data_IF_978475010424
#
_entry.id   IF_978475010424
#
_cell.length_a   1.000
_cell.length_b   1.000
_cell.length_c   1.000
_cell.angle_alpha   90.00
_cell.angle_beta   90.00
_cell.angle_gamma   90.00
#
_symmetry.space_group_name_H-M   'P 1'
#
loop_
_entity.id
_entity.type
_entity.pdbx_description
1 polymer ?
#
# COMPACT_ATOMS: atom_id res chain seq x y z
N UNK A 1 19.50 15.61 -8.10
CA UNK A 1 18.87 15.85 -6.79
C UNK A 1 17.66 14.43 -6.64
N UNK A 2 18.31 13.88 -6.17
CA UNK A 2 16.97 12.89 -5.72
C UNK A 2 15.38 13.51 -5.70
N UNK A 3 14.77 13.10 -6.17
CA UNK A 3 13.02 14.09 -5.74
C UNK A 3 12.99 13.26 -5.45
N UNK A 4 12.30 13.71 -4.04
CA UNK A 4 11.21 13.42 -2.68
C UNK A 4 10.14 13.30 -3.07
N UNK A 5 9.41 12.08 -2.53
CA UNK A 5 7.99 11.96 -3.08
C UNK A 5 7.32 11.41 -1.66
N UNK A 6 6.58 12.22 -1.59
CA UNK A 6 5.13 12.07 -0.50
C UNK A 6 4.31 11.82 -0.62
N UNK A 7 3.13 11.36 0.73
CA UNK A 7 2.36 10.94 0.31
C UNK A 7 1.40 12.15 0.53
N UNK A 8 0.00 12.62 -0.21
CA UNK A 8 -1.25 13.51 0.00
C UNK A 8 -2.24 12.90 0.31
N UNK A 9 -3.12 13.15 0.41
CA UNK A 9 -4.19 13.46 0.88
C UNK A 9 -5.01 14.66 -0.14
N UNK A 10 -5.73 14.58 -0.97
CA UNK A 10 -6.62 15.86 -2.05
C UNK A 10 -7.67 16.14 -1.66
N UNK A 11 -7.35 17.04 -1.28
CA UNK A 11 -8.82 17.73 -1.30
C UNK A 11 -9.44 18.29 -2.33
N UNK A 12 -10.75 17.72 -1.81
CA UNK A 12 -11.66 18.43 -3.58
C UNK A 12 -10.86 19.53 -4.92
N UNK A 13 -10.85 18.52 -5.75
CA UNK A 13 -10.52 19.67 -7.29
C UNK A 13 -10.97 18.94 -8.31
N UNK A 14 -11.21 19.54 -9.38
CA UNK A 14 -11.82 19.96 -10.56
C UNK A 14 -11.57 17.97 -11.49
N UNK A 15 -10.78 17.76 -11.11
CA UNK A 15 -10.03 16.45 -11.75
C UNK A 15 -10.53 15.09 -11.11
N UNK A 16 -10.26 15.14 -9.94
CA UNK A 16 -10.63 13.70 -8.91
C UNK A 16 -11.35 14.06 -7.71
N UNK A 17 -12.20 12.93 -7.40
CA UNK A 17 -12.85 13.07 -6.12
C UNK A 17 -12.09 13.12 -4.94
N UNK A 18 -12.90 13.95 -3.99
CA UNK A 18 -12.67 14.30 -2.86
C UNK A 18 -12.42 13.06 -2.14
N UNK A 19 -10.85 12.97 -0.89
CA UNK A 19 -10.33 12.78 -0.60
C UNK A 19 -9.32 11.37 -1.40
N UNK A 20 -9.07 11.49 -2.47
CA UNK A 20 -8.06 10.86 -3.25
C UNK A 20 -7.03 10.88 -2.96
N UNK A 21 -6.24 9.65 -1.91
CA UNK A 21 -4.54 9.32 -2.13
C UNK A 21 -3.90 9.69 -3.55
N UNK A 22 -2.71 10.37 -3.07
CA UNK A 22 -1.73 10.33 -4.29
C UNK A 22 0.20 10.70 -3.76
N UNK A 23 0.51 9.57 -4.27
CA UNK A 23 1.77 10.04 -4.07
C UNK A 23 2.66 11.14 -4.88
N UNK A 24 3.23 12.20 -4.43
CA UNK A 24 3.51 13.38 -5.66
C UNK A 24 4.80 13.62 -5.04
N UNK A 25 5.74 14.58 -5.80
CA UNK A 25 6.67 14.94 -5.33
C UNK A 25 6.34 15.89 -4.29
N UNK A 26 7.60 16.16 -3.30
CA UNK A 26 7.37 16.59 -1.93
C UNK A 26 7.93 17.95 -2.43
N UNK A 27 7.40 19.19 -3.05
CA UNK A 27 7.86 19.97 -3.77
C UNK A 27 6.55 21.72 -3.31
N UNK A 28 7.36 22.26 -3.30
CA UNK A 28 6.16 24.16 -2.94
C UNK A 28 4.71 23.73 -3.85
N UNK A 29 4.95 23.01 -5.11
CA UNK A 29 4.10 23.37 -6.35
C UNK A 29 3.81 21.70 -6.73
N UNK A 30 3.64 20.61 -6.60
CA UNK A 30 3.14 19.15 -6.87
C UNK A 30 2.56 19.49 -8.06
N UNK A 31 2.70 18.67 -8.89
CA UNK A 31 1.53 18.68 -10.63
C UNK A 31 1.53 17.13 -10.10
N UNK A 32 0.12 17.10 -10.70
CA UNK A 32 -0.17 16.02 -11.38
C UNK A 32 0.04 15.44 -13.15
N UNK A 33 0.76 14.32 -13.00
CA UNK A 33 0.88 13.79 -14.65
C UNK A 33 -0.27 14.17 -15.32
N UNK A 34 -0.49 14.30 -16.74
CA UNK A 34 -1.27 14.93 -17.24
C UNK A 34 -1.89 13.27 -17.67
N UNK A 35 -3.21 13.24 -17.43
CA UNK A 35 -3.84 11.80 -17.40
C UNK A 35 -4.41 11.78 -18.96
N UNK A 36 -4.06 11.70 -19.81
CA UNK A 36 -4.61 11.94 -21.19
C UNK A 36 -5.25 12.88 -21.79
N UNK A 37 -5.64 13.74 -21.21
CA UNK A 37 -6.68 14.87 -21.39
C UNK A 37 -5.40 16.08 -22.10
N UNK A 38 -4.09 15.76 -22.16
CA UNK A 38 -2.66 16.61 -22.84
C UNK A 38 -2.42 17.55 -21.60
N UNK A 39 -3.08 18.15 -20.78
CA UNK A 39 -2.47 18.80 -19.32
C UNK A 39 -2.33 18.07 -18.13
N UNK A 40 -0.58 18.65 -17.66
CA UNK A 40 -0.60 18.29 -16.48
C UNK A 40 -0.68 19.51 -15.57
N UNK A 41 -1.24 19.21 -14.55
CA UNK A 41 -1.90 20.17 -13.25
C UNK A 41 -1.14 20.19 -12.00
N UNK A 42 -1.30 21.42 -11.89
CA UNK A 42 -0.75 21.87 -10.56
C UNK A 42 -1.43 22.09 -10.21
N UNK A 43 -1.09 21.47 -8.84
CA UNK A 43 -2.03 21.89 -7.39
C UNK A 43 -1.24 22.56 -6.57
N UNK A 44 -2.39 23.04 -5.87
CA UNK A 44 -2.15 24.36 -4.90
C UNK A 44 -1.76 22.95 -3.62
N UNK A 45 -1.23 23.68 -2.48
CA UNK A 45 -0.80 23.29 -1.18
C UNK A 45 -1.19 23.58 -0.29
N UNK A 46 -2.47 24.55 -0.74
CA UNK A 46 -3.61 24.22 -0.01
C UNK A 46 -5.06 23.07 0.17
N UNK A 47 -4.69 22.34 -1.12
CA UNK A 47 -5.88 21.76 -1.77
C UNK A 47 -5.17 20.06 -1.45
N UNK A 48 -4.24 20.07 -0.72
CA UNK A 48 -3.16 19.29 -0.16
C UNK A 48 -2.71 19.00 1.45
N UNK A 49 -3.12 17.60 1.93
CA UNK A 49 -3.01 17.66 3.04
C UNK A 49 -2.21 16.10 3.16
N UNK A 50 -0.12 16.56 3.08
CA UNK A 50 0.40 15.57 3.21
C UNK A 50 0.26 14.67 4.62
N UNK A 51 0.41 13.53 4.50
CA UNK A 51 0.19 12.52 5.18
C UNK A 51 1.20 11.59 5.27
N UNK A 52 0.96 11.32 6.61
CA UNK A 52 2.03 10.27 6.74
C UNK A 52 2.45 9.10 6.05
N UNK A 53 3.94 8.79 5.68
CA UNK A 53 4.29 7.53 5.41
C UNK A 53 3.06 6.17 5.48
N UNK A 54 2.81 5.28 4.75
CA UNK A 54 2.05 4.20 3.89
C UNK A 54 2.72 3.12 4.88
N UNK A 55 2.35 2.72 6.27
CA UNK A 55 2.75 1.65 6.99
C UNK A 55 2.05 0.29 6.61
N UNK A 56 0.88 0.16 5.68
CA UNK A 56 0.46 -0.58 5.41
C UNK A 56 0.47 -1.24 3.92
N UNK A 57 0.84 -2.82 3.85
CA UNK A 57 0.45 -3.15 2.64
C UNK A 57 -0.60 -3.00 1.45
N UNK A 58 -0.71 -2.09 0.53
CA UNK A 58 -1.61 -2.10 0.03
C UNK A 58 -1.46 -3.29 -1.13
N UNK A 59 -2.58 -4.66 -0.86
CA UNK A 59 -2.81 -5.31 -2.01
C UNK A 59 -2.72 -4.76 -3.35
N UNK A 60 -1.76 -4.58 -4.48
CA UNK A 60 -2.22 -3.97 -5.69
C UNK A 60 -3.10 -4.76 -6.51
N UNK A 61 -3.74 -5.99 -6.57
CA UNK A 61 -4.94 -6.28 -6.84
C UNK A 61 -5.95 -5.70 -6.46
N UNK A 62 -5.73 -5.04 -5.55
CA UNK A 62 -7.34 -4.45 -4.93
C UNK A 62 -7.24 -3.03 -5.27
N UNK A 63 -6.48 -2.21 -5.56
CA UNK A 63 -6.09 -0.97 -6.29
C UNK A 63 -7.14 -0.44 -7.12
N UNK A 64 -8.60 0.20 -7.31
CA UNK A 64 -9.40 0.83 -8.29
C UNK A 64 -8.42 1.40 -9.57
N UNK A 65 -8.75 0.96 -10.54
CA UNK A 65 -8.33 1.79 -11.67
C UNK A 65 -8.98 2.59 -12.51
N UNK A 66 -8.72 2.81 -12.80
CA UNK A 66 -9.70 4.16 -14.17
C UNK A 66 -8.10 4.20 -15.20
N UNK A 67 -8.55 3.73 -16.59
CA UNK A 67 -8.47 4.51 -17.71
C UNK A 67 -8.83 5.58 -18.15
N UNK A 68 -8.00 6.28 -18.34
CA UNK A 68 -8.22 7.53 -18.46
C UNK A 68 -8.04 8.50 -20.09
N UNK A 69 -7.34 7.56 -21.04
CA UNK A 69 -7.31 7.91 -22.33
C UNK A 69 -6.51 6.44 -23.23
N UNK A 70 -6.89 6.60 -23.83
CA UNK A 70 -6.50 5.78 -25.47
C UNK A 70 -6.29 6.65 -26.98
N UNK A 71 -5.32 6.77 -27.59
CA UNK A 71 -4.91 6.98 -28.47
C UNK A 71 -5.42 6.69 -29.72
N UNK A 72 -5.82 5.18 -30.09
CA UNK A 72 -6.47 4.72 -31.26
C UNK A 72 -8.03 3.69 -30.73
N UNK A 73 -8.69 3.96 -31.13
CA UNK A 73 -10.01 3.59 -30.44
C UNK A 73 -10.98 4.20 -29.81
N UNK A 74 -12.43 3.68 -29.03
CA UNK A 74 -12.75 4.14 -28.28
C UNK A 74 -12.52 4.11 -26.69
N UNK A 75 -12.56 4.79 -25.95
CA UNK A 75 -12.11 4.88 -24.59
C UNK A 75 -13.13 4.00 -23.92
N UNK A 76 -14.59 4.07 -24.61
CA UNK A 76 -15.54 2.93 -23.81
C UNK A 76 -15.36 1.84 -24.19
N UNK A 77 -14.61 1.22 -25.38
CA UNK A 77 -14.61 -0.15 -25.48
C UNK A 77 -13.27 -0.60 -24.74
N UNK A 78 -12.44 -0.10 -23.86
CA UNK A 78 -11.62 -0.66 -22.86
C UNK A 78 -12.52 -0.53 -21.38
N UNK A 79 -12.05 -2.33 -21.15
CA UNK A 79 -12.65 -2.90 -19.79
C UNK A 79 -11.63 -3.08 -19.19
N UNK A 80 -12.04 -3.00 -17.82
CA UNK A 80 -11.29 -3.26 -16.41
C UNK A 80 -11.65 -4.81 -15.90
N UNK A 81 -11.34 -5.82 -16.35
CA UNK A 81 -11.44 -7.29 -15.67
C UNK A 81 -10.86 -7.57 -14.69
N UNK A 82 -11.42 -7.60 -13.55
CA UNK A 82 -10.79 -7.31 -11.80
C UNK A 82 -11.42 -8.69 -11.06
N UNK A 83 -10.82 -9.11 -10.49
CA UNK A 83 -11.15 -10.19 -9.34
C UNK A 83 -9.62 -9.81 -7.77
N UNK A 84 -10.19 -10.27 -6.62
CA UNK A 84 -9.57 -10.10 -5.91
C UNK A 84 -7.89 -10.72 -6.01
N UNK A 85 -7.81 -11.43 -6.73
CA UNK A 85 -6.36 -12.00 -7.37
C UNK A 85 -5.86 -11.59 -8.53
N UNK A 86 -6.18 -10.50 -9.39
CA UNK A 86 -6.05 -9.92 -10.59
C UNK A 86 -7.08 -8.86 -11.08
N UNK A 87 -6.18 -8.10 -12.38
CA UNK A 87 -6.21 -6.96 -12.35
C UNK A 87 -5.70 -6.97 -14.11
N UNK A 88 -6.42 -6.54 -15.02
CA UNK A 88 -6.42 -6.72 -16.33
C UNK A 88 -7.06 -5.43 -17.41
N UNK A 89 -6.45 -5.21 -18.20
CA UNK A 89 -6.90 -3.58 -18.70
C UNK A 89 -7.28 -4.36 -19.69
N UNK A 90 -8.50 -5.07 -20.38
CA UNK A 90 -9.08 -5.68 -21.78
C UNK A 90 -9.39 -4.42 -22.96
N UNK A 91 -8.20 -4.79 -23.61
CA UNK A 91 -7.75 -3.80 -25.20
C UNK A 91 -8.51 -4.95 -26.16
N UNK A 92 -10.25 -4.00 -26.73
CA UNK A 92 -10.49 -5.04 -27.68
C UNK A 92 -9.86 -4.99 -28.92
N UNK A 93 -9.66 -5.68 -29.69
CA UNK A 93 -9.03 -5.42 -31.26
C UNK A 93 -10.02 -4.90 -32.22
N UNK A 94 -10.23 -3.48 -32.00
CA UNK A 94 -10.58 -2.65 -33.36
C UNK A 94 -10.38 -3.14 -34.89
N UNK A 95 -11.14 -2.75 -35.73
CA UNK A 95 -10.67 -2.52 -37.48
C UNK A 95 -9.14 -2.16 -37.91
N UNK A 96 -9.12 -1.20 -36.84
CA UNK A 96 -7.49 -0.56 -36.87
C UNK A 96 -6.63 -1.40 -36.01
N UNK A 97 -6.62 -1.97 -35.01
CA UNK A 97 -5.83 -2.83 -33.79
C UNK A 97 -5.80 -4.15 -34.56
N UNK A 98 -5.06 -5.17 -35.33
CA UNK A 98 -5.27 -7.14 -35.58
C UNK A 98 -4.42 -7.41 -34.31
N UNK A 99 -3.70 -6.61 -34.14
CA UNK A 99 -2.56 -7.34 -32.71
C UNK A 99 -1.65 -6.27 -32.44
N UNK A 100 -1.47 -6.64 -30.83
CA UNK A 100 -0.58 -6.16 -30.07
C UNK A 100 0.94 -6.86 -30.04
N UNK A 101 1.72 -6.25 -30.33
CA UNK A 101 3.41 -7.06 -30.57
C UNK A 101 3.99 -6.92 -28.85
N UNK A 102 3.90 -5.97 -28.43
CA UNK A 102 4.59 -6.21 -26.75
C UNK A 102 3.66 -4.86 -26.18
N UNK A 103 3.62 -4.68 -25.08
CA UNK A 103 3.36 -3.86 -24.02
C UNK A 103 4.28 -3.03 -22.70
N UNK A 104 5.12 -1.80 -23.04
CA UNK A 104 5.56 -1.53 -22.36
C UNK A 104 5.12 -0.43 -21.11
N UNK A 105 5.17 -0.53 -20.01
CA UNK A 105 4.59 0.11 -18.66
C UNK A 105 5.56 1.43 -18.26
N UNK A 106 4.97 2.58 -18.23
CA UNK A 106 5.69 3.65 -17.70
C UNK A 106 4.88 4.16 -16.79
N UNK A 107 5.72 4.78 -15.61
CA UNK A 107 5.33 5.35 -14.12
C UNK A 107 5.47 6.34 -14.32
N UNK A 108 4.20 7.45 -14.95
CA UNK A 108 4.13 8.99 -15.73
C UNK A 108 4.84 9.77 -14.36
N UNK A 109 4.99 9.22 -12.78
CA UNK A 109 5.23 10.57 -12.05
C UNK A 109 7.03 10.29 -11.40
N UNK A 110 7.35 9.04 -11.98
CA UNK A 110 8.69 8.85 -11.89
C UNK A 110 9.41 8.95 -13.02
N UNK A 111 9.03 8.88 -14.08
CA UNK A 111 9.59 8.81 -15.04
C UNK A 111 10.74 7.33 -15.71
N UNK A 112 9.75 6.21 -15.03
CA UNK A 112 10.34 4.99 -15.06
C UNK A 112 10.26 4.05 -15.90
N UNK A 113 10.54 3.23 -16.39
CA UNK A 113 9.61 1.43 -17.19
C UNK A 113 9.55 0.75 -15.53
N UNK A 114 8.41 0.74 -15.67
CA UNK A 114 8.15 -0.55 -14.55
C UNK A 114 7.86 -2.15 -15.05
N UNK A 115 7.49 -1.98 -16.03
CA UNK A 115 7.24 -3.80 -16.86
C UNK A 115 7.22 -3.56 -18.05
N UNK A 116 7.60 -4.86 -18.56
CA UNK A 116 7.08 -5.22 -20.24
C UNK A 116 6.47 -6.47 -20.04
N UNK A 117 5.16 -6.00 -20.86
CA UNK A 117 4.76 -7.54 -21.14
C UNK A 117 4.87 -7.55 -23.18
N UNK A 118 5.23 -9.43 -22.98
CA UNK A 118 4.95 -9.93 -24.60
C UNK A 118 3.67 -10.05 -24.65
N UNK A 119 3.09 -9.78 -26.34
CA UNK A 119 2.06 -10.31 -26.57
C UNK A 119 1.27 -11.34 -25.95
N UNK A 120 -0.41 -11.15 -25.28
CA UNK A 120 -1.34 -12.17 -24.70
C UNK A 120 -2.59 -11.72 -25.56
N UNK A 121 -2.40 -12.72 -26.41
CA UNK A 121 -3.93 -12.63 -27.43
C UNK A 121 -4.71 -13.63 -26.59
N UNK A 122 -6.01 -13.40 -26.31
CA UNK A 122 -6.96 -14.11 -25.87
C UNK A 122 -8.79 -13.59 -26.39
N UNK A 123 -9.25 -14.32 -27.29
CA UNK A 123 -10.89 -13.68 -27.67
C UNK A 123 -10.90 -12.54 -28.40
N UNK A 124 -9.88 -12.25 -28.87
CA UNK A 124 -9.51 -10.82 -29.82
C UNK A 124 -9.27 -9.67 -29.06
N UNK A 125 -9.15 -10.17 -28.11
CA UNK A 125 -8.43 -8.93 -27.05
C UNK A 125 -7.24 -8.88 -26.96
N UNK A 126 -6.69 -7.86 -26.28
CA UNK A 126 -4.87 -7.38 -25.45
C UNK A 126 -5.23 -7.78 -24.15
N UNK A 127 -4.54 -8.61 -23.49
CA UNK A 127 -5.19 -8.50 -21.87
C UNK A 127 -3.90 -8.01 -21.22
N UNK A 128 -3.77 -6.71 -20.47
CA UNK A 128 -2.63 -5.74 -20.16
C UNK A 128 -2.73 -6.01 -18.60
N UNK A 129 -2.08 -7.14 -17.99
CA UNK A 129 -1.80 -7.72 -16.95
C UNK A 129 -1.05 -6.49 -15.53
N UNK A 130 -2.16 -5.38 -15.41
CA UNK A 130 -1.86 -4.24 -14.17
C UNK A 130 -1.47 -4.96 -12.74
N UNK A 131 -1.84 -5.81 -12.42
CA UNK A 131 -2.78 -6.38 -11.29
C UNK A 131 -1.74 -6.36 -9.81
N UNK A 132 -0.59 -6.30 -10.24
CA UNK A 132 1.19 -6.12 -9.57
C UNK A 132 1.54 -4.68 -9.59
N UNK A 133 0.81 -3.39 -10.37
CA UNK A 133 1.42 -2.23 -10.36
C UNK A 133 0.80 -1.53 -8.96
N UNK A 134 1.42 -1.10 -8.37
CA UNK A 134 0.95 -0.56 -7.28
C UNK A 134 0.16 1.09 -7.53
N UNK A 135 -0.27 1.61 -6.78
CA UNK A 135 -1.31 2.77 -6.59
C UNK A 135 0.02 3.97 -7.62
N UNK A 136 -0.78 4.65 -8.61
CA UNK A 136 0.08 5.48 -9.75
C UNK A 136 -0.59 5.79 -10.90
N UNK A 137 -0.03 6.95 -11.46
CA UNK A 137 -0.25 7.21 -12.93
C UNK A 137 0.89 6.36 -14.12
N UNK A 138 0.29 6.27 -15.01
CA UNK A 138 0.91 4.60 -15.56
C UNK A 138 0.66 5.08 -16.93
N UNK A 139 1.59 5.05 -17.93
CA UNK A 139 0.83 4.93 -19.76
C UNK A 139 1.43 3.53 -20.11
N UNK A 140 0.81 2.85 -20.77
CA UNK A 140 0.87 1.89 -21.42
C UNK A 140 1.40 1.80 -22.93
N UNK A 141 2.83 1.89 -23.46
CA UNK A 141 3.00 2.07 -24.53
C UNK A 141 2.62 0.49 -25.41
N UNK A 142 1.79 -0.21 -26.18
CA UNK A 142 1.78 -1.09 -27.08
C UNK A 142 1.89 -0.92 -28.32
N UNK A 143 2.67 -1.80 -28.48
CA UNK A 143 3.64 -1.85 -30.10
C UNK A 143 2.51 -2.77 -30.75
N UNK A 144 2.67 -2.31 -32.17
CA UNK A 144 1.30 -2.48 -32.96
C UNK A 144 2.25 -2.72 -34.21
N UNK A 145 1.71 -4.14 -35.04
CA UNK A 145 2.40 -4.00 -36.54
C UNK A 145 2.90 -2.60 -37.37
N UNK A 146 4.00 -3.15 -38.18
CA UNK A 146 4.22 -1.55 -39.23
C UNK A 146 5.20 -0.39 -38.41
N UNK A 147 5.32 -1.24 -36.91
CA UNK A 147 5.96 0.45 -35.63
C UNK A 147 5.03 1.54 -35.74
N UNK A 148 3.63 1.09 -35.74
CA UNK A 148 2.63 1.42 -35.01
C UNK A 148 2.73 1.81 -33.73
N UNK A 149 2.07 2.58 -32.52
CA UNK A 149 1.84 2.28 -31.06
C UNK A 149 0.01 2.64 -30.75
N UNK A 150 -0.03 2.04 -29.73
CA UNK A 150 -1.21 2.68 -29.42
C UNK A 150 -0.88 3.11 -27.93
N UNK A 151 -1.37 4.02 -27.36
CA UNK A 151 -0.86 4.84 -25.84
C UNK A 151 -2.46 4.62 -24.81
N UNK A 152 -2.00 4.29 -24.16
CA UNK A 152 -3.42 4.07 -22.89
C UNK A 152 -2.72 4.86 -21.83
N UNK A 153 -3.59 5.67 -21.33
CA UNK A 153 -3.27 6.33 -19.74
C UNK A 153 -4.07 5.63 -18.96
N UNK A 154 -3.98 5.40 -17.59
CA UNK A 154 -4.41 4.77 -16.40
C UNK A 154 -3.92 4.87 -15.26
N UNK A 155 -4.65 5.53 -14.26
CA UNK A 155 -4.79 5.05 -13.13
C UNK A 155 -5.25 4.33 -11.94
N UNK A 156 -3.92 3.70 -11.34
CA UNK A 156 -4.38 2.76 -9.95
C UNK A 156 -4.36 4.04 -9.20
N UNK A 157 -5.75 3.73 -8.17
CA UNK A 157 -5.88 4.66 -7.09
C UNK A 157 -5.60 3.57 -5.58
N UNK A 158 -5.14 4.54 -4.56
CA UNK A 158 -5.61 4.17 -3.35
C UNK A 158 -6.65 3.18 -2.83
N UNK A 159 -6.72 2.36 -2.21
CA UNK A 159 -7.99 1.79 -2.01
C UNK A 159 -8.96 2.04 -0.94
N UNK A 160 -10.37 2.62 -1.38
CA UNK A 160 -10.90 3.30 -0.39
C UNK A 160 -10.79 3.03 1.39
N UNK A 161 -10.78 1.76 1.56
CA UNK A 161 -10.34 1.91 3.04
C UNK A 161 -9.48 2.46 3.46
N UNK A 162 -8.47 2.93 2.61
CA UNK A 162 -7.10 3.58 3.36
C UNK A 162 -7.60 5.51 2.81
N UNK A 163 -8.15 6.09 2.23
CA UNK A 163 -8.29 6.67 1.88
C UNK A 163 -9.15 7.81 2.89
N UNK A 164 -10.57 6.47 3.47
CA UNK A 164 -11.35 6.91 4.40
C UNK A 164 -10.74 7.15 5.66
N UNK A 165 -9.50 6.32 6.01
CA UNK A 165 -8.82 6.62 7.03
C UNK A 165 -7.59 7.22 7.78
N UNK A 166 -6.87 7.53 6.67
CA UNK A 166 -5.92 8.99 6.28
C UNK A 166 -6.81 10.40 6.32
N UNK A 167 -7.92 10.48 6.08
CA UNK A 167 -8.97 11.96 5.92
C UNK A 167 -9.08 12.04 7.64
N UNK A 168 -9.56 11.54 8.78
CA UNK A 168 -9.88 11.50 9.74
C UNK A 168 -8.05 11.96 10.90
N UNK A 169 -6.85 11.41 9.92
CA UNK A 169 -5.43 11.58 10.62
C UNK A 169 -5.08 12.57 9.70
N UNK A 170 -5.92 13.34 8.77
CA UNK A 170 -5.69 14.69 7.86
C UNK A 170 -6.06 15.69 8.42
N UNK A 171 -7.26 15.51 8.95
CA UNK A 171 -8.20 16.11 9.92
C UNK A 171 -7.63 17.09 11.03
N UNK A 172 -6.84 15.62 11.86
CA UNK A 172 -6.69 15.77 13.19
C UNK A 172 -4.91 16.51 13.22
N UNK A 173 -4.14 16.49 12.16
CA UNK A 173 -2.96 17.49 11.79
C UNK A 173 -3.24 18.59 11.36
N UNK A 174 -4.53 19.14 10.95
CA UNK A 174 -4.55 20.54 10.53
C UNK A 174 -5.41 21.22 12.13
N UNK A 175 -6.20 20.66 12.33
CA UNK A 175 -6.22 21.20 14.05
C UNK A 175 -5.18 21.43 14.78
N UNK A 176 -4.78 20.36 14.57
CA UNK A 176 -2.89 20.29 15.48
C UNK A 176 -2.25 21.91 14.94
N UNK A 177 -2.14 21.40 13.21
CA UNK A 177 -1.58 23.00 13.04
C UNK A 177 -2.22 24.90 13.37
N UNK A 178 -3.37 24.65 13.52
CA UNK A 178 -4.26 25.46 13.78
C UNK A 178 -4.40 25.61 15.28
N UNK A 179 -4.34 24.56 16.05
CA UNK A 179 -3.82 24.72 17.57
C UNK A 179 -2.18 25.40 17.85
N UNK A 180 -1.86 25.04 17.65
CA UNK A 180 -0.02 25.30 17.99
C UNK A 180 0.22 27.08 17.44
N UNK A 181 -0.38 28.16 18.15
CA UNK A 181 0.35 28.63 18.91
C UNK A 181 0.47 28.21 19.90
N UNK A 182 0.57 26.75 20.64
CA UNK A 182 1.32 26.27 21.73
C UNK A 182 2.63 25.68 21.23
N UNK A 183 3.74 25.89 21.88
CA UNK A 183 4.85 25.27 21.60
C UNK A 183 4.89 23.84 20.95
N UNK A 184 5.29 22.97 20.32
CA UNK A 184 5.64 21.81 20.00
C UNK A 184 6.63 21.67 21.30
N UNK A 185 6.07 20.58 22.22
CA UNK A 185 6.91 20.04 22.94
C UNK A 185 7.72 18.95 22.12
N UNK A 186 8.90 18.10 22.31
CA UNK A 186 9.29 17.16 21.26
C UNK A 186 8.40 15.76 22.28
N UNK A 187 7.94 14.96 21.45
CA UNK A 187 7.92 14.07 21.69
C UNK A 187 9.28 13.45 21.92
N UNK A 188 9.03 12.52 22.92
CA UNK A 188 10.40 12.55 23.31
C UNK A 188 10.91 11.19 22.55
N UNK A 189 11.67 10.41 21.96
CA UNK A 189 12.30 8.77 21.38
C UNK A 189 12.15 8.08 22.39
N UNK A 190 11.41 7.55 22.51
CA UNK A 190 11.07 6.56 23.73
C UNK A 190 12.48 5.75 23.86
N UNK A 191 13.46 6.05 24.16
CA UNK A 191 14.59 5.26 24.28
C UNK A 191 14.02 3.71 24.92
N UNK A 192 14.15 2.74 24.09
CA UNK A 192 13.56 1.32 24.99
C UNK A 192 15.05 0.68 25.72
N UNK A 193 14.52 0.48 26.87
CA UNK A 193 15.88 0.51 27.49
C UNK A 193 16.69 -1.11 27.06
N UNK A 194 17.84 -0.58 26.89
CA UNK A 194 18.88 -1.86 26.67
C UNK A 194 18.13 -3.13 27.68
N UNK A 195 18.27 -4.42 26.60
CA UNK A 195 18.07 -5.22 27.50
C UNK A 195 19.57 -6.16 27.18
N UNK A 196 19.44 -6.20 28.77
CA UNK A 196 21.02 -7.08 29.17
C UNK A 196 20.77 -8.90 29.09
N UNK A 197 21.76 -9.14 28.54
CA UNK A 197 21.35 -10.63 28.89
C UNK A 197 20.99 -11.83 29.72
N UNK A 198 19.99 -12.41 29.75
CA UNK A 198 19.29 -13.22 30.69
C UNK A 198 18.15 -12.65 31.40
N UNK A 199 17.77 -11.23 31.38
CA UNK A 199 16.78 -10.47 31.51
C UNK A 199 15.14 -10.88 30.79
N UNK A 200 14.14 -10.92 31.73
CA UNK A 200 13.34 -11.25 31.36
C UNK A 200 13.02 -9.91 29.89
N UNK A 201 12.46 -10.22 29.00
CA UNK A 201 11.78 -9.67 27.96
C UNK A 201 11.13 -8.13 28.32
N UNK A 202 10.95 -7.16 27.92
CA UNK A 202 10.59 -5.88 28.15
C UNK A 202 9.21 -5.69 26.90
N UNK A 203 7.82 -5.97 27.51
CA UNK A 203 6.70 -5.55 26.74
C UNK A 203 7.18 -4.73 25.53
N UNK A 204 8.11 -3.98 25.24
CA UNK A 204 8.69 -3.15 24.02
C UNK A 204 9.38 -3.97 23.56
N UNK A 205 9.98 -4.72 23.76
CA UNK A 205 11.16 -5.75 22.65
C UNK A 205 10.15 -6.76 22.25
N UNK A 206 8.98 -7.36 23.35
CA UNK A 206 8.08 -8.50 22.75
C UNK A 206 7.55 -7.61 21.53
N UNK A 207 7.14 -6.32 21.79
CA UNK A 207 6.41 -5.72 20.52
C UNK A 207 7.33 -5.48 19.00
N UNK A 208 8.38 -5.21 19.73
CA UNK A 208 9.38 -5.09 18.37
C UNK A 208 9.45 -6.13 17.76
N UNK A 209 9.78 -7.32 18.14
CA UNK A 209 10.20 -8.29 17.68
C UNK A 209 9.09 -8.94 16.93
N UNK A 210 8.29 -8.92 17.69
CA UNK A 210 6.17 -9.01 16.71
C UNK A 210 6.18 -8.27 15.65
N UNK A 211 6.70 -7.03 15.95
CA UNK A 211 6.36 -6.08 14.34
C UNK A 211 7.09 -6.20 13.34
N UNK A 212 8.76 -6.90 13.08
CA UNK A 212 9.73 -7.66 12.34
C UNK A 212 9.06 -8.67 12.39
N UNK A 213 8.76 -9.84 12.59
CA UNK A 213 8.42 -10.96 12.58
C UNK A 213 7.11 -10.76 11.63
N UNK A 214 5.85 -10.33 11.50
CA UNK A 214 4.91 -9.83 10.69
C UNK A 214 5.09 -8.95 9.99
N UNK A 215 6.38 -8.32 9.43
CA UNK A 215 6.51 -7.36 8.09
C UNK A 215 6.24 -8.14 6.86
N UNK A 216 5.84 -7.45 6.02
CA UNK A 216 5.37 -7.82 4.59
C UNK A 216 6.43 -7.11 3.47
N UNK A 217 6.08 -7.79 2.37
CA UNK A 217 7.05 -7.32 0.99
C UNK A 217 8.32 -7.89 1.26
N UNK A 218 9.66 -7.05 0.71
CA UNK A 218 10.60 -7.76 1.19
C UNK A 218 10.86 -8.20 2.05
N UNK A 219 10.63 -8.69 3.23
CA UNK A 219 10.99 -8.87 4.70
C UNK A 219 9.96 -9.82 5.12
N UNK A 220 8.43 -10.31 4.24
CA UNK A 220 7.79 -11.30 4.79
C UNK A 220 8.70 -13.23 4.72
N UNK A 221 8.42 -13.33 6.13
CA UNK A 221 8.66 -14.87 6.49
C UNK A 221 10.79 -14.51 6.57
N UNK A 222 11.07 -13.62 6.45
CA UNK A 222 12.44 -13.94 6.62
C UNK A 222 13.12 -13.70 8.04
N UNK A 223 14.11 -14.41 8.19
CA UNK A 223 14.54 -14.44 10.26
C UNK A 223 14.71 -12.97 10.77
N UNK A 224 14.19 -12.76 12.07
CA UNK A 224 14.22 -11.48 12.40
C UNK A 224 15.60 -11.10 12.99
N UNK A 225 16.50 -11.88 13.14
CA UNK A 225 17.84 -12.09 13.92
C UNK A 225 18.78 -10.63 13.45
N UNK A 226 19.03 -10.67 11.77
CA UNK A 226 20.11 -9.04 11.46
C UNK A 226 19.18 -7.90 11.68
N UNK A 227 17.83 -7.94 11.84
CA UNK A 227 16.88 -6.79 11.44
C UNK A 227 16.83 -6.42 12.87
N UNK A 228 16.78 -7.59 13.88
CA UNK A 228 16.62 -6.98 15.56
C UNK A 228 18.16 -6.49 16.19
N UNK A 229 19.49 -7.46 15.63
CA UNK A 229 20.34 -6.79 16.25
C UNK A 229 20.77 -5.66 16.02
N UNK A 230 20.49 -5.05 14.69
CA UNK A 230 20.80 -3.64 14.49
C UNK A 230 20.28 -2.64 15.56
N UNK A 231 19.25 -3.15 16.91
CA UNK A 231 18.85 -2.19 17.48
C UNK A 231 18.89 -2.43 19.01
N UNK A 232 18.95 -3.62 19.15
CA UNK A 232 19.27 -4.72 20.05
C UNK A 232 20.62 -5.73 20.10
N UNK A 233 21.87 -5.21 19.79
CA UNK A 233 22.73 -5.87 19.61
C UNK A 233 23.55 -6.55 20.32
N UNK A 234 23.24 -6.66 21.53
CA UNK A 234 23.43 -7.18 23.01
C UNK A 234 22.74 -8.39 22.75
N UNK A 235 21.17 -8.75 22.13
CA UNK A 235 20.87 -10.12 22.13
C UNK A 235 21.51 -11.11 21.77
N UNK A 236 21.52 -12.16 22.32
CA UNK A 236 21.88 -13.58 21.83
C UNK A 236 21.30 -14.56 20.87
N UNK A 237 21.92 -14.72 20.03
CA UNK A 237 21.06 -16.38 19.14
C UNK A 237 20.04 -17.14 19.72
N UNK A 238 19.77 -17.04 20.88
CA UNK A 238 19.20 -18.17 22.32
C UNK A 238 18.23 -16.98 22.48
N UNK A 239 18.53 -16.14 22.36
CA UNK A 239 17.24 -14.75 23.05
C UNK A 239 16.51 -14.57 21.66
N UNK A 240 16.98 -14.52 20.42
CA UNK A 240 16.86 -13.93 19.38
C UNK A 240 15.41 -14.95 18.81
N UNK A 241 15.73 -16.46 18.73
CA UNK A 241 15.19 -17.39 18.55
C UNK A 241 14.05 -17.52 19.57
N UNK A 242 13.75 -16.96 20.91
CA UNK A 242 12.81 -17.30 21.78
C UNK A 242 11.77 -16.25 21.88
N UNK A 243 12.41 -14.74 21.08
CA UNK A 243 11.89 -13.56 20.41
C UNK A 243 10.78 -14.30 19.67
N UNK A 244 11.38 -14.91 18.37
CA UNK A 244 11.13 -15.36 17.38
C UNK A 244 9.54 -16.32 17.63
N UNK A 245 9.85 -17.31 18.49
CA UNK A 245 9.01 -17.86 19.35
C UNK A 245 7.86 -17.63 19.54
N UNK A 246 8.11 -16.65 20.78
CA UNK A 246 7.02 -16.03 21.25
C UNK A 246 6.39 -14.74 20.18
N UNK A 247 6.53 -14.11 19.44
CA UNK A 247 6.11 -13.41 18.21
C UNK A 247 5.15 -14.67 17.22
N UNK A 248 5.37 -16.35 17.11
CA UNK A 248 5.03 -16.34 15.88
C UNK A 248 4.05 -17.20 16.90
N UNK A 249 4.30 -17.85 17.85
CA UNK A 249 3.06 -18.20 19.19
C UNK A 249 1.67 -17.22 19.42
N UNK A 250 2.02 -15.71 19.39
CA UNK A 250 1.14 -14.73 18.92
C UNK A 250 0.43 -14.41 17.88
N UNK A 251 0.99 -14.47 17.22
CA UNK A 251 0.54 -14.62 15.86
C UNK A 251 -0.16 -15.71 15.49
N UNK A 252 0.08 -16.66 15.78
CA UNK A 252 -0.92 -17.56 14.98
C UNK A 252 -1.80 -17.57 15.91
N UNK A 253 -2.09 -17.51 17.21
CA UNK A 253 -3.33 -17.00 18.43
C UNK A 253 -4.17 -16.57 17.87
N UNK A 254 -3.95 -15.33 17.35
CA UNK A 254 -4.44 -14.31 17.09
C UNK A 254 -5.21 -14.82 15.40
N UNK A 255 -4.71 -15.65 14.60
CA UNK A 255 -5.18 -15.92 13.41
C UNK A 255 -6.23 -17.24 13.56
N UNK A 256 -5.63 -17.72 14.78
CA UNK A 256 -6.71 -18.91 14.76
C UNK A 256 -7.96 -18.66 15.75
N UNK A 257 -8.33 -17.08 16.41
CA UNK A 257 -9.04 -16.70 16.90
C UNK A 257 -9.79 -16.32 15.75
N UNK A 258 -9.12 -15.56 14.57
CA UNK A 258 -9.82 -15.16 13.02
C UNK A 258 -10.51 -16.02 12.43
N UNK A 259 -9.75 -17.59 12.31
CA UNK A 259 -10.71 -18.63 12.15
C UNK A 259 -11.98 -18.72 12.68
N UNK A 260 -11.86 -18.70 14.15
CA UNK A 260 -13.01 -19.06 15.04
C UNK A 260 -13.91 -18.03 14.89
N UNK A 261 -13.54 -16.91 14.45
CA UNK A 261 -14.55 -15.61 14.21
C UNK A 261 -15.52 -16.30 12.93
N UNK A 262 -14.46 -16.65 11.57
CA UNK A 262 -15.26 -16.98 10.61
C UNK A 262 -16.43 -18.47 10.36
N UNK A 263 -15.94 -19.27 11.71
CA UNK A 263 -16.64 -20.34 11.99
C UNK A 263 -18.12 -19.77 12.77
N UNK A 264 -17.72 -18.43 12.63
CA UNK A 264 -19.08 -18.17 13.93
C UNK A 264 -19.20 -18.64 15.59
N UNK A 265 -17.91 -18.55 15.78
CA UNK A 265 -17.72 -19.23 17.71
C UNK A 265 -17.06 -17.55 18.23
N UNK A 266 -16.73 -16.88 17.90
CA UNK A 266 -16.52 -15.79 18.37
C UNK A 266 -17.12 -14.85 17.28
N UNK A 267 -16.98 -13.50 17.90
CA UNK A 267 -17.02 -12.11 17.04
C UNK A 267 -16.02 -11.75 16.76
N UNK A 268 -15.31 -10.51 15.85
CA UNK A 268 -14.77 -10.01 15.32
C UNK A 268 -14.40 -9.28 16.58
N UNK A 269 -15.44 -8.68 17.19
CA UNK A 269 -15.23 -7.46 18.35
C UNK A 269 -14.32 -8.46 19.26
N UNK A 270 -14.35 -9.62 19.89
CA UNK A 270 -13.74 -10.35 20.55
C UNK A 270 -12.08 -11.03 20.45
N UNK A 271 -12.13 -10.73 19.06
CA UNK A 271 -10.59 -11.07 19.01
C UNK A 271 -9.17 -10.19 19.76
N UNK A 272 -9.49 -8.40 19.86
CA UNK A 272 -8.40 -8.38 20.10
C UNK A 272 -8.07 -8.41 22.34
N UNK A 273 -10.04 -8.20 22.52
CA UNK A 273 -10.17 -8.66 23.87
C UNK A 273 -9.30 -10.05 24.16
N UNK A 274 -9.42 -10.90 23.59
CA UNK A 274 -9.19 -12.53 23.85
C UNK A 274 -7.37 -12.03 23.16
N UNK A 275 -6.78 -11.76 22.44
CA UNK A 275 -5.37 -11.68 22.68
C UNK A 275 -4.71 -10.97 23.15
N UNK A 276 -5.51 -10.15 23.84
CA UNK A 276 -4.93 -9.08 24.70
C UNK A 276 -4.96 -9.80 26.30
N UNK A 277 -5.50 -10.54 26.52
CA UNK A 277 -6.20 -11.11 27.58
C UNK A 277 -5.49 -12.54 27.56
N UNK A 278 -4.57 -13.45 26.43
CA UNK A 278 -3.86 -14.33 26.88
C UNK A 278 -2.31 -13.59 26.90
N UNK A 279 -1.93 -12.69 25.84
CA UNK A 279 -0.38 -11.64 25.60
C UNK A 279 -0.77 -10.59 26.48
N UNK A 280 -0.80 -10.31 27.65
CA UNK A 280 -0.75 -9.13 28.37
C UNK A 280 0.18 -7.62 27.87
N UNK A 281 1.20 -8.52 27.80
CA UNK A 281 2.72 -7.49 27.18
C UNK A 281 1.76 -6.79 25.29
N UNK A 282 1.05 -7.23 24.58
CA UNK A 282 0.27 -6.99 23.59
C UNK A 282 -0.21 -5.20 23.40
N UNK A 283 0.72 -4.67 22.94
CA UNK A 283 0.17 -3.58 22.66
C UNK A 283 -1.12 -2.95 21.57
N UNK A 284 -1.43 -1.68 21.64
CA UNK A 284 -3.36 -1.51 20.55
C UNK A 284 -2.45 -1.95 19.26
N UNK A 285 -1.45 -1.37 18.79
CA UNK A 285 -1.44 -1.20 17.36
C UNK A 285 -1.20 -2.95 16.81
N UNK A 286 -0.32 -3.82 17.67
CA UNK A 286 0.28 -4.73 17.28
C UNK A 286 -1.04 -6.06 17.21
N UNK A 287 -1.55 -5.54 18.18
CA UNK A 287 -3.06 -6.60 17.99
C UNK A 287 -3.99 -6.43 17.41
N UNK A 288 -4.24 -4.69 17.21
CA UNK A 288 -5.26 -4.67 16.01
C UNK A 288 -4.87 -5.25 14.72
N UNK A 289 -3.19 -5.03 14.54
CA UNK A 289 -3.20 -5.21 13.26
C UNK A 289 -2.89 -6.89 12.99
N UNK A 290 -2.58 -7.63 13.76
CA UNK A 290 -2.63 -9.34 14.01
C UNK A 290 -4.01 -9.70 13.44
N UNK A 291 -5.04 -8.73 14.27
CA UNK A 291 -6.73 -9.39 13.82
C UNK A 291 -7.17 -8.83 12.66
N UNK A 292 -6.28 -7.48 12.12
CA UNK A 292 -6.71 -7.37 10.45
C UNK A 292 -5.97 -8.70 9.91
N UNK A 293 -4.55 -9.06 9.60
CA UNK A 293 -4.06 -10.09 9.07
C UNK A 293 -4.94 -11.34 9.34
N UNK A 294 -4.67 -11.44 10.36
CA UNK A 294 -5.74 -12.73 10.49
C UNK A 294 -6.92 -13.01 10.14
N UNK A 295 -7.91 -11.71 10.18
CA UNK A 295 -9.28 -11.82 9.34
C UNK A 295 -8.95 -12.25 7.72
N UNK A 296 -8.00 -11.27 7.07
CA UNK A 296 -7.99 -11.55 5.80
C UNK A 296 -7.54 -12.77 5.54
N UNK A 297 -6.40 -13.40 6.30
CA UNK A 297 -6.27 -14.82 6.06
C UNK A 297 -7.74 -15.89 6.12
N UNK A 298 -8.20 -15.83 7.22
CA UNK A 298 -9.54 -16.60 7.79
C UNK A 298 -10.24 -16.44 6.42
N UNK A 299 -11.01 -15.63 5.85
CA UNK A 299 -11.77 -14.85 4.86
C UNK A 299 -10.78 -15.05 3.08
N UNK A 300 -9.94 -15.19 3.35
CA UNK A 300 -9.30 -16.10 1.74
C UNK A 300 -9.85 -17.41 1.89
#
# INVERSE_FOLDING_TARGET
MIEKYALFFLRSNEHFPEGTLFELADTTQPSLPDRGDGEAVLIDMERLIRCPEFAENVPPGQCPVAVTSVSKGDLNNVTIDQTLHYQVVEIPFAVEISQVLSATVNDRLHGLEVERYESSIVDRKYRLHIGHLRPGFYEAICELPDSEQLLITFIKFFPKQFTDRYAEIAQNEQLRRNGNDARRVPIPSIAIAPHHRGDVFSDELLNYALKLTTEWGENYGKPIKERILRLFPELSDQEIDALTKISREAEYYIYDLAAQELDGKINEHDIVPFARGKFTWLDRENSSRLANIGMFYARK
#
